data_IF_324221464177
#
_entry.id   IF_324221464177
#
_cell.length_a   1.000
_cell.length_b   1.000
_cell.length_c   1.000
_cell.angle_alpha   90.00
_cell.angle_beta   90.00
_cell.angle_gamma   90.00
#
_symmetry.space_group_name_H-M   'P 1'
#
loop_
_entity.id
_entity.type
_entity.pdbx_description
1 polymer ?
#
# COMPACT_ATOMS: atom_id res chain seq x y z
N UNK A 1 19.84 1.73 28.22
CA UNK A 1 20.50 3.08 27.70
C UNK A 1 19.58 3.98 27.11
N UNK A 2 19.89 5.14 27.27
CA UNK A 2 18.47 5.84 26.92
C UNK A 2 17.69 5.98 25.61
N UNK A 3 17.06 5.32 25.26
CA UNK A 3 16.90 5.69 23.68
C UNK A 3 15.69 6.74 23.24
N UNK A 4 15.66 8.25 24.47
CA UNK A 4 14.57 8.99 24.51
C UNK A 4 14.93 10.31 23.38
N UNK A 5 16.04 10.08 22.83
CA UNK A 5 16.37 11.51 21.84
C UNK A 5 16.09 11.18 20.95
N UNK A 6 15.83 9.61 20.07
CA UNK A 6 15.93 9.29 19.11
C UNK A 6 14.41 9.54 18.32
N UNK A 7 14.45 10.59 17.02
CA UNK A 7 12.96 10.67 16.83
C UNK A 7 12.21 10.26 16.10
N UNK A 8 13.17 8.96 15.31
CA UNK A 8 12.91 7.81 14.75
C UNK A 8 13.32 6.59 15.37
N UNK A 9 12.52 5.50 15.48
CA UNK A 9 13.07 4.51 16.12
C UNK A 9 11.94 3.33 15.47
N UNK A 10 12.79 2.21 15.72
CA UNK A 10 11.67 0.45 15.51
C UNK A 10 12.19 -0.36 16.85
N UNK A 11 11.15 -0.62 17.32
CA UNK A 11 10.28 -1.67 17.91
C UNK A 11 10.37 -2.82 17.83
N UNK A 12 11.29 -3.91 18.55
CA UNK A 12 10.40 -5.12 18.24
C UNK A 12 10.06 -6.13 19.05
N UNK A 13 8.74 -6.86 18.75
CA UNK A 13 7.72 -7.73 19.52
C UNK A 13 7.50 -9.22 18.92
N UNK A 14 8.04 -9.88 19.32
CA UNK A 14 8.05 -11.33 19.23
C UNK A 14 6.57 -11.69 19.71
N UNK A 15 5.76 -11.83 18.83
CA UNK A 15 4.61 -12.27 19.18
C UNK A 15 4.16 -13.71 19.02
N UNK A 16 4.99 -14.99 18.38
CA UNK A 16 4.45 -16.25 19.04
C UNK A 16 5.76 -16.80 18.35
N UNK A 17 6.43 -17.47 19.45
CA UNK A 17 7.66 -17.88 19.76
C UNK A 17 8.13 -19.19 18.78
N UNK A 18 7.28 -20.07 18.60
CA UNK A 18 7.05 -21.54 17.68
C UNK A 18 6.89 -21.01 16.14
N UNK A 19 6.39 -19.53 15.90
CA UNK A 19 6.37 -19.70 14.37
C UNK A 19 7.37 -18.62 13.98
N UNK A 20 8.30 -18.06 15.13
CA UNK A 20 9.14 -16.82 15.19
C UNK A 20 7.93 -15.77 14.06
N UNK A 21 7.17 -15.49 14.31
CA UNK A 21 6.22 -14.23 13.93
C UNK A 21 6.90 -13.18 14.68
N UNK A 22 7.73 -12.07 14.29
CA UNK A 22 7.83 -10.78 14.89
C UNK A 22 6.83 -9.55 14.21
N UNK A 23 6.72 -8.58 15.18
CA UNK A 23 5.96 -7.22 14.52
C UNK A 23 7.24 -6.54 14.93
N UNK A 24 7.51 -5.82 13.67
CA UNK A 24 8.34 -4.19 13.93
C UNK A 24 7.98 -3.33 13.80
N UNK A 25 7.63 -2.34 15.08
CA UNK A 25 6.94 -0.73 15.43
C UNK A 25 8.10 -0.07 14.76
N UNK A 26 7.76 0.58 13.48
CA UNK A 26 8.58 2.16 13.70
C UNK A 26 7.41 3.37 14.56
N UNK A 27 8.51 4.07 15.22
CA UNK A 27 7.72 5.32 15.77
C UNK A 27 8.59 6.27 15.05
N UNK A 28 7.33 7.58 15.18
CA UNK A 28 8.23 8.81 14.54
C UNK A 28 7.55 9.70 15.76
N UNK A 29 8.46 10.18 16.71
CA UNK A 29 7.88 10.85 17.90
C UNK A 29 7.48 12.03 18.05
N UNK A 30 7.78 12.92 16.26
CA UNK A 30 7.59 14.21 16.68
C UNK A 30 5.79 14.30 16.23
N UNK A 31 5.55 13.45 15.39
CA UNK A 31 4.31 13.35 14.88
C UNK A 31 3.42 12.35 15.27
N UNK A 32 3.43 11.95 16.34
CA UNK A 32 2.56 10.25 16.97
C UNK A 32 2.07 9.63 16.49
N UNK A 33 3.50 9.49 14.96
CA UNK A 33 2.67 8.10 13.99
C UNK A 33 3.84 6.75 14.64
N UNK A 34 2.74 5.79 14.48
CA UNK A 34 3.39 4.76 14.65
C UNK A 34 3.10 3.39 13.55
N UNK A 35 3.77 2.66 13.56
CA UNK A 35 3.60 1.70 12.15
C UNK A 35 3.73 0.10 12.49
N UNK A 36 3.19 -0.43 11.96
CA UNK A 36 3.14 -1.68 12.62
C UNK A 36 3.57 -2.77 11.31
N UNK A 37 4.55 -3.52 11.20
CA UNK A 37 4.76 -4.41 10.03
C UNK A 37 5.23 -5.78 10.27
N UNK A 38 4.59 -6.80 10.22
CA UNK A 38 4.94 -8.09 10.58
C UNK A 38 5.96 -8.83 9.75
N UNK A 39 6.41 -10.05 10.14
CA UNK A 39 7.60 -10.53 9.15
C UNK A 39 6.89 -11.69 8.40
N UNK A 40 5.65 -11.87 8.86
CA UNK A 40 4.38 -12.87 8.13
C UNK A 40 3.99 -12.28 6.85
N UNK A 41 4.20 -12.40 5.48
CA UNK A 41 3.35 -11.64 4.60
C UNK A 41 4.13 -10.77 4.32
N UNK A 42 5.30 -10.01 5.28
CA UNK A 42 6.17 -8.29 5.14
C UNK A 42 4.47 -7.44 4.89
N UNK A 43 3.86 -7.64 5.77
CA UNK A 43 2.29 -7.17 5.58
C UNK A 43 2.55 -6.30 6.90
N UNK A 44 1.61 -5.14 6.73
CA UNK A 44 1.56 -3.73 7.07
C UNK A 44 0.05 -3.84 7.75
N UNK A 45 0.48 -4.27 9.27
CA UNK A 45 -1.02 -4.37 10.08
C UNK A 45 -1.41 -3.10 10.85
N UNK A 46 -0.52 -2.20 11.05
CA UNK A 46 -1.15 -1.02 11.97
C UNK A 46 -0.63 0.39 11.61
N UNK A 47 -1.16 1.06 11.39
CA UNK A 47 -0.85 2.95 11.15
C UNK A 47 -1.84 3.46 12.14
N UNK A 48 -0.95 4.04 13.32
CA UNK A 48 -1.77 5.09 13.84
C UNK A 48 -1.42 6.35 13.85
N UNK A 49 -1.74 7.70 14.19
CA UNK A 49 -1.11 8.48 13.99
C UNK A 49 -2.00 9.52 15.14
N UNK A 50 -1.60 9.95 15.70
CA UNK A 50 -1.88 10.84 17.47
C UNK A 50 -3.08 10.16 17.71
N UNK A 51 -2.90 9.18 18.38
CA UNK A 51 -3.59 8.02 18.93
C UNK A 51 -4.42 7.02 18.12
N UNK A 52 -5.14 7.53 17.10
CA UNK A 52 -5.85 7.19 15.88
C UNK A 52 -5.23 6.23 15.10
N UNK A 53 -6.28 5.00 15.50
CA UNK A 53 -5.70 3.57 14.03
C UNK A 53 -6.29 4.00 12.97
N UNK A 54 -5.53 4.49 11.84
CA UNK A 54 -5.85 4.59 10.31
C UNK A 54 -6.21 3.08 9.75
N UNK A 55 -5.55 1.92 10.11
CA UNK A 55 -5.42 0.68 9.42
C UNK A 55 -6.40 0.12 9.96
N UNK A 56 -7.54 -1.20 9.11
CA UNK A 56 -8.86 -1.61 9.21
C UNK A 56 -7.81 -3.22 9.34
N UNK A 57 -7.49 -3.70 10.53
CA UNK A 57 -7.71 -4.95 9.77
C UNK A 57 -8.77 -5.99 9.73
N UNK A 58 -8.22 -6.52 8.35
CA UNK A 58 -9.48 -7.44 8.19
C UNK A 58 -8.97 -8.46 8.68
N UNK A 59 -9.38 -9.08 9.72
CA UNK A 59 -9.31 -10.61 10.11
C UNK A 59 -10.85 -11.06 9.29
N UNK A 60 -10.65 -11.73 8.39
CA UNK A 60 -11.71 -12.22 7.70
C UNK A 60 -12.58 -13.19 8.76
N UNK A 61 -13.24 -13.17 9.82
CA UNK A 61 -14.28 -13.68 10.68
C UNK A 61 -15.52 -13.48 9.91
N UNK A 62 -15.93 -14.82 9.42
CA UNK A 62 -17.35 -14.90 9.64
C UNK A 62 -18.29 -14.80 8.22
N UNK A 63 -18.06 -14.94 7.07
CA UNK A 63 -19.33 -15.52 6.28
C UNK A 63 -18.47 -17.10 6.02
N UNK A 64 -19.52 -18.09 5.98
CA UNK A 64 -19.42 -19.16 5.82
C UNK A 64 -20.25 -19.44 4.01
N UNK A 65 -20.12 -18.29 3.00
CA UNK A 65 -19.90 -18.55 2.13
C UNK A 65 -19.04 -18.99 1.25
N UNK A 66 -18.70 -20.52 1.18
CA UNK A 66 -18.06 -21.24 0.60
C UNK A 66 -18.15 -21.42 -0.77
N UNK A 67 -17.43 -19.84 -1.59
CA UNK A 67 -17.57 -19.58 -2.79
C UNK A 67 -16.63 -18.34 -3.09
N UNK A 68 -15.24 -18.72 -2.29
CA UNK A 68 -14.22 -17.97 -2.97
C UNK A 68 -12.91 -18.08 -2.38
N UNK A 69 -12.05 -19.01 -2.45
CA UNK A 69 -10.72 -19.81 -1.99
C UNK A 69 -9.81 -19.66 -3.30
N UNK A 70 -9.43 -18.16 -3.64
CA UNK A 70 -8.90 -18.07 -4.90
C UNK A 70 -7.96 -16.95 -4.62
N UNK A 71 -6.71 -16.70 -4.41
CA UNK A 71 -5.25 -15.92 -4.65
C UNK A 71 -5.14 -15.47 -2.69
N UNK A 72 -5.62 -16.02 -1.97
CA UNK A 72 -4.21 -15.61 -0.70
C UNK A 72 -2.93 -16.02 -1.57
N UNK A 73 -2.24 -14.92 -1.96
CA UNK A 73 -1.06 -15.14 -2.55
C UNK A 73 -0.12 -16.07 -1.15
N UNK A 74 0.98 -16.69 -1.78
CA UNK A 74 1.81 -17.82 -1.12
C UNK A 74 2.48 -17.15 -0.02
N UNK A 75 2.72 -15.60 -0.65
CA UNK A 75 3.90 -14.95 0.31
C UNK A 75 3.09 -14.74 1.55
N UNK A 76 1.96 -14.01 1.62
CA UNK A 76 0.92 -13.47 2.54
C UNK A 76 1.34 -14.56 4.05
N UNK A 77 1.62 -15.79 3.33
CA UNK A 77 1.95 -16.75 4.69
C UNK A 77 3.60 -17.07 5.19
N UNK A 78 4.29 -16.60 4.09
CA UNK A 78 5.79 -16.87 4.06
C UNK A 78 6.05 -15.82 5.60
N UNK A 79 6.90 -16.45 6.05
CA UNK A 79 7.95 -15.74 7.23
C UNK A 79 8.80 -15.04 6.75
N UNK A 80 9.31 -14.26 6.39
CA UNK A 80 10.43 -13.36 5.84
C UNK A 80 11.07 -12.84 6.86
N UNK A 81 12.87 -13.32 6.00
CA UNK A 81 14.04 -13.10 7.26
C UNK A 81 14.18 -12.01 7.29
N UNK A 82 14.21 -11.18 8.37
CA UNK A 82 14.04 -9.60 8.80
C UNK A 82 15.50 -9.00 9.10
N UNK A 83 15.97 -7.85 8.47
CA UNK A 83 17.82 -7.15 8.71
C UNK A 83 16.47 -5.70 9.62
N UNK A 84 17.04 -5.27 10.40
CA UNK A 84 16.67 -3.79 11.01
C UNK A 84 18.25 -2.85 10.76
N UNK A 85 17.77 -2.17 10.36
CA UNK A 85 19.33 -1.24 9.17
C UNK A 85 18.89 0.03 9.71
N UNK A 86 20.07 0.35 10.99
CA UNK A 86 19.87 1.72 11.91
C UNK A 86 18.68 1.80 12.36
N UNK A 87 17.61 2.99 12.83
CA UNK A 87 16.81 3.10 13.60
C UNK A 87 15.19 3.62 12.63
N UNK A 88 15.77 3.75 11.50
CA UNK A 88 14.61 3.72 10.38
C UNK A 88 13.95 2.90 9.11
N UNK A 89 14.93 1.87 8.86
CA UNK A 89 14.68 1.05 8.31
C UNK A 89 14.61 -0.68 8.12
N UNK A 90 13.89 -0.99 8.09
CA UNK A 90 13.26 -2.68 7.72
C UNK A 90 13.52 -3.49 6.96
N UNK A 91 14.49 -4.11 6.33
CA UNK A 91 14.62 -5.33 5.02
C UNK A 91 14.08 -6.22 5.34
N UNK A 92 12.82 -6.74 5.15
CA UNK A 92 12.83 -8.16 4.79
C UNK A 92 12.87 -9.04 3.29
N UNK A 93 13.15 -10.32 3.46
CA UNK A 93 13.52 -10.32 2.66
C UNK A 93 12.86 -12.50 2.28
N UNK A 94 12.67 -12.91 1.53
CA UNK A 94 12.14 -14.34 1.48
C UNK A 94 12.90 -15.13 0.27
N UNK A 95 13.33 -16.18 -0.16
CA UNK A 95 13.80 -17.04 -1.18
C UNK A 95 13.71 -18.40 -0.99
N UNK A 96 12.97 -18.78 -1.68
CA UNK A 96 12.79 -20.50 -1.92
C UNK A 96 13.76 -21.27 -2.19
N UNK A 97 14.63 -20.35 -2.73
CA UNK A 97 16.04 -20.74 -3.18
C UNK A 97 17.13 -19.65 -3.29
N UNK A 98 18.54 -19.86 -3.63
CA UNK A 98 19.72 -18.97 -3.74
C UNK A 98 19.27 -18.28 -4.75
N UNK A 99 19.07 -19.01 -6.27
CA UNK A 99 18.42 -18.42 -7.57
C UNK A 99 16.88 -17.07 -7.15
N UNK A 100 16.20 -17.37 -6.07
CA UNK A 100 14.57 -16.86 -6.06
C UNK A 100 14.57 -15.72 -5.03
N UNK A 101 15.56 -14.78 -4.39
CA UNK A 101 15.39 -13.82 -3.71
C UNK A 101 14.14 -13.23 -4.42
N UNK A 102 13.47 -12.31 -2.99
CA UNK A 102 12.01 -11.19 -3.16
C UNK A 102 12.61 -10.08 -2.09
N UNK A 103 12.66 -9.22 -2.02
CA UNK A 103 13.02 -8.44 -0.81
C UNK A 103 11.91 -7.00 -0.40
N UNK A 104 11.40 -6.91 0.27
CA UNK A 104 10.80 -5.35 0.66
C UNK A 104 11.48 -4.98 1.90
N UNK A 105 11.50 -3.35 1.50
CA UNK A 105 12.41 -2.65 2.45
C UNK A 105 10.95 -1.62 3.28
N UNK A 106 10.95 -1.39 4.30
CA UNK A 106 10.29 -0.47 4.90
C UNK A 106 11.02 0.88 5.33
N UNK A 107 10.68 1.91 4.81
CA UNK A 107 11.94 2.95 5.54
C UNK A 107 10.80 4.06 5.79
N UNK A 108 10.92 4.90 7.24
CA UNK A 108 9.80 5.28 8.14
C UNK A 108 11.62 6.85 7.71
N UNK A 109 10.26 8.15 7.38
CA UNK A 109 11.27 9.68 6.92
C UNK A 109 10.47 10.09 8.48
N UNK A 110 11.54 11.81 8.77
CA UNK A 110 11.00 12.11 9.53
C UNK A 110 9.92 12.87 9.25
N UNK A 111 9.64 13.49 8.06
CA UNK A 111 8.02 14.07 7.56
C UNK A 111 7.15 13.27 7.32
N UNK A 112 6.97 12.14 8.11
CA UNK A 112 5.81 11.30 8.05
C UNK A 112 5.62 10.34 6.81
N UNK A 113 6.94 9.68 5.94
CA UNK A 113 7.06 9.35 5.08
C UNK A 113 7.13 7.80 4.78
N UNK A 114 6.39 6.44 5.08
CA UNK A 114 6.69 5.66 4.76
C UNK A 114 6.94 5.19 3.60
N UNK A 115 8.18 5.05 3.21
CA UNK A 115 8.59 4.34 2.07
C UNK A 115 8.99 3.24 1.87
N UNK A 116 8.30 2.27 1.01
CA UNK A 116 8.07 1.10 0.95
C UNK A 116 8.47 1.11 -0.84
N UNK A 117 10.05 0.09 -0.62
CA UNK A 117 10.64 -0.42 -1.91
C UNK A 117 10.53 -1.64 -2.29
N UNK A 118 9.94 -2.73 -3.44
CA UNK A 118 9.83 -3.93 -3.24
C UNK A 118 10.26 -4.52 -4.66
N UNK A 119 11.35 -5.95 -4.11
CA UNK A 119 11.48 -6.31 -5.67
C UNK A 119 10.92 -7.95 -5.36
N UNK A 120 10.46 -8.14 -6.56
CA UNK A 120 9.90 -9.63 -7.23
C UNK A 120 9.65 -10.00 -8.20
N UNK A 121 10.29 -11.43 -8.53
CA UNK A 121 10.62 -12.15 -9.40
C UNK A 121 9.65 -12.16 -10.32
N UNK A 122 8.51 -12.36 -10.65
CA UNK A 122 6.75 -12.59 -10.95
C UNK A 122 6.22 -11.10 -10.42
N UNK A 123 5.44 -10.36 -11.91
CA UNK A 123 4.28 -9.49 -11.63
C UNK A 123 3.18 -9.47 -10.91
N UNK A 124 2.88 -10.78 -10.84
CA UNK A 124 1.36 -11.59 -10.09
C UNK A 124 1.43 -11.42 -8.71
N UNK A 125 2.92 -10.79 -7.68
CA UNK A 125 2.61 -10.93 -6.42
C UNK A 125 2.74 -9.40 -6.07
N UNK A 126 1.24 -9.74 -5.20
CA UNK A 126 1.00 -8.44 -4.49
C UNK A 126 1.53 -8.66 -2.70
N UNK A 127 2.11 -7.72 -2.54
CA UNK A 127 1.71 -7.11 -0.85
C UNK A 127 0.62 -7.85 -0.27
N UNK A 128 0.65 -8.43 0.55
CA UNK A 128 -0.71 -8.41 1.33
C UNK A 128 -1.76 -6.96 1.40
N UNK A 129 -2.60 -6.52 0.47
CA UNK A 129 -3.26 -5.52 1.12
C UNK A 129 -3.58 -4.71 1.93
N UNK A 130 -3.27 -3.47 2.53
CA UNK A 130 -3.79 -3.14 3.97
C UNK A 130 -4.95 -2.18 3.20
N UNK A 131 -5.52 -1.65 3.96
CA UNK A 131 -7.03 -0.48 3.88
C UNK A 131 -7.20 0.65 4.67
N UNK A 132 -7.02 1.63 4.41
CA UNK A 132 -7.25 2.78 4.74
C UNK A 132 -8.86 2.82 5.48
N UNK A 133 -9.07 3.54 6.61
CA UNK A 133 -10.29 4.57 7.29
C UNK A 133 -9.47 5.43 7.78
N UNK A 134 -9.55 6.52 7.74
CA UNK A 134 -9.52 7.83 8.31
C UNK A 134 -10.17 8.42 9.30
N UNK A 135 -11.58 8.08 9.54
CA UNK A 135 -12.52 8.43 10.09
C UNK A 135 -12.63 6.99 11.80
N UNK A 136 -11.39 6.70 11.90
CA UNK A 136 -11.05 5.79 13.35
C UNK A 136 -11.86 4.60 13.10
N UNK A 137 -10.71 3.50 12.45
CA UNK A 137 -10.88 2.09 11.93
C UNK A 137 -11.71 1.37 12.95
N UNK A 138 -12.01 1.45 14.16
CA UNK A 138 -11.76 0.81 15.38
C UNK A 138 -13.67 1.16 15.54
N UNK A 139 -14.26 1.61 15.30
CA UNK A 139 -15.46 2.52 15.06
C UNK A 139 -16.84 2.26 14.29
N UNK A 140 -16.02 2.97 13.21
CA UNK A 140 -16.93 2.99 11.64
C UNK A 140 -16.60 2.19 10.94
N UNK A 141 -17.27 1.91 10.22
CA UNK A 141 -16.94 0.89 8.91
C UNK A 141 -17.67 1.63 7.39
N UNK A 142 -17.81 3.02 8.12
CA UNK A 142 -17.86 4.03 6.56
C UNK A 142 -16.79 4.93 6.07
N UNK A 143 -17.15 4.65 4.60
CA UNK A 143 -15.92 5.76 3.80
C UNK A 143 -17.05 6.95 4.00
N UNK A 144 -17.96 7.76 4.54
CA UNK A 144 -19.10 8.78 4.25
C UNK A 144 -17.96 10.12 4.83
N UNK A 145 -18.08 11.11 4.09
CA UNK A 145 -17.12 12.28 4.18
C UNK A 145 -15.73 11.83 3.75
N UNK A 146 -15.34 10.49 3.21
CA UNK A 146 -13.98 10.44 2.64
C UNK A 146 -14.12 11.17 0.86
N UNK A 147 -13.03 11.66 0.33
CA UNK A 147 -12.77 11.78 -0.62
C UNK A 147 -11.20 11.05 -1.57
N UNK A 148 -11.27 10.76 -3.01
CA UNK A 148 -10.35 9.91 -3.25
C UNK A 148 -9.83 10.71 -4.59
N UNK A 149 -9.00 10.90 -5.03
CA UNK A 149 -8.12 11.47 -6.33
C UNK A 149 -6.72 10.25 -6.25
N UNK A 150 -7.10 10.52 -8.33
CA UNK A 150 -5.65 9.30 -9.01
C UNK A 150 -5.44 10.57 -10.00
N UNK A 151 -3.85 10.93 -9.86
CA UNK A 151 -3.64 11.91 -10.35
C UNK A 151 -1.79 11.56 -11.14
N UNK A 152 -1.19 12.11 -12.13
CA UNK A 152 -0.20 11.97 -12.82
C UNK A 152 0.99 13.01 -11.76
N UNK A 153 2.12 13.47 -12.12
CA UNK A 153 3.00 14.49 -11.60
C UNK A 153 3.04 15.03 -12.80
N UNK A 154 2.87 14.57 -14.06
CA UNK A 154 2.84 15.37 -15.23
C UNK A 154 1.15 15.17 -15.71
N UNK A 155 0.48 16.76 -16.09
CA UNK A 155 -0.81 17.16 -16.58
C UNK A 155 -1.11 16.37 -17.72
N UNK A 156 -0.13 16.08 -18.51
CA UNK A 156 -0.63 15.42 -19.96
C UNK A 156 -0.30 14.30 -20.16
N UNK A 157 -0.34 13.37 -19.35
CA UNK A 157 -0.24 12.67 -18.88
C UNK A 157 -1.13 11.43 -19.19
N UNK A 158 -1.65 10.41 -19.88
CA UNK A 158 -3.09 9.70 -19.88
C UNK A 158 -2.91 8.91 -18.86
N UNK A 159 -3.95 8.48 -17.57
CA UNK A 159 -4.16 7.76 -16.77
C UNK A 159 -4.80 6.63 -17.36
N UNK A 160 -4.97 5.45 -17.67
CA UNK A 160 -5.97 4.38 -17.49
C UNK A 160 -6.50 3.46 -16.94
N UNK A 161 -7.43 3.54 -16.41
CA UNK A 161 -7.97 2.79 -15.56
C UNK A 161 -9.00 1.28 -16.45
N UNK A 162 -8.16 0.11 -15.28
CA UNK A 162 -8.79 -1.07 -15.52
C UNK A 162 -9.37 -2.10 -14.67
N UNK A 163 -10.72 -2.26 -14.67
CA UNK A 163 -11.61 -2.83 -13.71
C UNK A 163 -11.09 -4.38 -13.13
N UNK A 164 -11.17 -4.53 -12.42
CA UNK A 164 -10.64 -6.18 -12.43
C UNK A 164 -11.82 -6.74 -11.83
N UNK A 165 -12.90 -6.45 -11.11
CA UNK A 165 -14.08 -7.15 -11.04
C UNK A 165 -14.92 -7.83 -11.78
N UNK A 166 -15.59 -8.69 -11.84
CA UNK A 166 -16.12 -9.52 -12.92
C UNK A 166 -17.34 -8.79 -12.52
N UNK A 167 -17.46 -8.21 -11.22
CA UNK A 167 -18.90 -7.82 -10.64
C UNK A 167 -20.25 -6.63 -10.69
N UNK A 168 -19.73 -5.72 -11.70
CA UNK A 168 -20.48 -5.22 -12.30
C UNK A 168 -21.63 -5.07 -12.78
N UNK A 169 -22.62 -5.18 -12.18
CA UNK A 169 -23.96 -4.89 -12.89
C UNK A 169 -23.83 -3.51 -12.73
N UNK A 170 -24.08 -2.62 -13.64
CA UNK A 170 -24.19 -1.34 -13.60
C UNK A 170 -22.94 0.05 -13.19
N UNK A 171 -21.91 -0.16 -12.68
CA UNK A 171 -20.73 0.43 -11.88
C UNK A 171 -19.19 1.00 -12.78
N UNK A 172 -19.72 1.03 -13.85
CA UNK A 172 -19.32 1.62 -15.02
C UNK A 172 -18.39 3.10 -14.90
N UNK A 173 -18.95 3.36 -14.17
CA UNK A 173 -18.60 4.96 -14.14
C UNK A 173 -17.64 5.49 -12.68
N UNK A 174 -17.42 4.65 -11.83
CA UNK A 174 -16.37 4.83 -10.96
C UNK A 174 -15.23 5.20 -11.38
N UNK A 175 -14.99 6.73 -11.41
CA UNK A 175 -13.21 7.27 -11.95
C UNK A 175 -12.94 8.44 -10.96
N UNK A 176 -11.79 7.83 -10.71
CA UNK A 176 -11.03 8.72 -9.50
C UNK A 176 -10.10 9.34 -10.30
N UNK A 177 -9.95 9.58 -11.64
CA UNK A 177 -8.73 10.28 -12.26
C UNK A 177 -9.65 11.52 -12.42
N UNK A 178 -9.01 12.58 -11.83
CA UNK A 178 -9.91 13.63 -11.59
C UNK A 178 -9.20 14.97 -11.34
N UNK A 179 -9.74 16.47 -11.99
CA UNK A 179 -8.74 17.25 -12.08
C UNK A 179 -8.74 17.50 -10.02
N UNK A 180 -10.21 17.52 -8.95
CA UNK A 180 -10.38 17.65 -7.69
C UNK A 180 -10.81 15.56 -6.96
N UNK A 181 -10.60 16.00 -6.13
CA UNK A 181 -10.67 14.60 -5.52
C UNK A 181 -12.06 14.40 -5.26
N UNK A 182 -12.89 13.45 -5.44
CA UNK A 182 -14.34 12.72 -5.67
C UNK A 182 -14.40 12.38 -4.07
N UNK A 183 -15.90 12.92 -4.18
CA UNK A 183 -16.60 11.68 -2.99
C UNK A 183 -16.60 10.31 -3.59
N UNK A 184 -16.26 9.52 -2.21
CA UNK A 184 -16.31 7.96 -2.26
C UNK A 184 -17.93 7.74 -2.35
N UNK A 185 -18.35 6.73 -3.34
CA UNK A 185 -20.21 6.51 -3.10
C UNK A 185 -20.29 5.72 -1.98
N UNK A 186 -20.93 6.16 -1.04
CA UNK A 186 -21.50 5.63 -0.25
C UNK A 186 -23.29 4.84 -0.61
N UNK A 187 -23.51 3.56 -0.70
CA UNK A 187 -24.63 3.52 -0.87
C UNK A 187 -25.61 3.40 0.48
N UNK A 188 -26.48 4.28 0.09
CA UNK A 188 -27.48 4.53 1.43
C UNK A 188 -28.46 3.97 1.34
N UNK A 189 -28.77 2.24 1.75
CA UNK A 189 -30.12 2.02 2.24
C UNK A 189 -29.81 0.92 3.20
N UNK A 190 -31.07 -0.33 3.76
CA UNK A 190 -31.17 -1.40 4.21
C UNK A 190 -30.28 -2.74 3.51
N UNK A 191 -30.20 -2.14 2.21
CA UNK A 191 -28.97 -3.61 1.21
C UNK A 191 -27.70 -3.27 1.77
N UNK A 192 -27.47 -4.17 2.63
CA UNK A 192 -25.70 -3.99 3.42
C UNK A 192 -24.66 -4.33 1.92
N UNK A 193 -24.91 -3.83 0.73
CA UNK A 193 -24.31 -4.02 -0.01
C UNK A 193 -23.31 -3.19 -0.30
N UNK A 194 -22.27 -3.29 0.77
CA UNK A 194 -21.16 -2.18 1.02
C UNK A 194 -20.27 -2.48 -0.72
N UNK A 195 -20.16 -0.99 -0.86
CA UNK A 195 -19.11 -0.66 -2.25
C UNK A 195 -18.21 -1.52 -2.39
N UNK A 196 -18.26 -2.54 -3.45
CA UNK A 196 -17.02 -3.40 -3.64
C UNK A 196 -16.62 -2.84 -4.66
N UNK A 197 -15.47 -1.99 -4.64
CA UNK A 197 -14.09 -1.29 -6.40
C UNK A 197 -13.06 -2.08 -6.21
N UNK A 198 -13.03 -2.27 -7.71
CA UNK A 198 -11.48 -3.13 -7.34
C UNK A 198 -10.68 -2.44 -9.16
N UNK A 199 -10.02 -1.98 -9.31
CA UNK A 199 -9.26 -1.04 -10.54
C UNK A 199 -7.59 -0.99 -10.27
N UNK A 200 -7.35 -1.06 -11.39
CA UNK A 200 -5.56 -0.64 -11.68
C UNK A 200 -5.38 0.72 -12.56
N UNK A 201 -4.93 1.44 -12.17
CA UNK A 201 -4.53 2.26 -13.15
C UNK A 201 -3.34 2.34 -13.35
N UNK A 202 -3.31 2.68 -14.81
CA UNK A 202 -1.87 2.82 -15.35
C UNK A 202 -1.56 4.05 -16.21
N UNK A 203 -0.40 4.61 -15.59
CA UNK A 203 0.16 5.28 -16.43
C UNK A 203 1.34 4.99 -17.18
N UNK A 204 1.08 5.31 -18.38
CA UNK A 204 2.88 5.14 -19.40
C UNK A 204 3.49 6.31 -20.07
N UNK A 205 4.44 6.28 -19.74
CA UNK A 205 5.54 7.24 -19.91
C UNK A 205 6.51 7.05 -21.04
N UNK A 206 6.74 7.49 -22.22
CA UNK A 206 7.66 7.18 -23.16
C UNK A 206 9.33 8.10 -22.13
N UNK A 207 9.22 9.08 -21.59
CA UNK A 207 10.23 9.42 -21.08
C UNK A 207 10.35 8.51 -19.67
N UNK A 208 11.37 8.26 -19.43
CA UNK A 208 11.81 7.40 -18.20
C UNK A 208 11.80 7.63 -16.73
N UNK A 209 12.32 9.28 -17.11
CA UNK A 209 12.62 9.85 -15.67
C UNK A 209 11.20 10.80 -15.27
N UNK A 210 11.00 10.96 -13.79
CA UNK A 210 10.38 11.67 -13.18
C UNK A 210 8.83 11.87 -13.17
N UNK A 211 8.40 10.78 -13.77
CA UNK A 211 6.68 10.82 -14.01
C UNK A 211 6.92 10.06 -12.41
N UNK A 212 5.40 10.12 -11.70
CA UNK A 212 4.48 9.33 -10.98
C UNK A 212 3.01 9.61 -10.58
N UNK A 213 2.75 8.17 -10.51
CA UNK A 213 1.46 7.69 -9.85
C UNK A 213 1.12 8.09 -8.90
N UNK A 214 0.12 8.80 -8.29
CA UNK A 214 -0.57 9.21 -7.49
C UNK A 214 -2.19 9.05 -6.82
N UNK A 215 -2.03 8.51 -5.88
CA UNK A 215 -3.74 8.57 -5.08
C UNK A 215 -3.90 9.34 -3.65
N UNK A 216 -4.68 10.28 -3.58
CA UNK A 216 -4.46 10.54 -2.53
C UNK A 216 -6.52 10.33 -1.57
N UNK A 217 -6.03 9.86 -0.48
CA UNK A 217 -7.45 9.65 0.33
C UNK A 217 -7.77 10.80 1.22
N UNK A 218 -8.83 11.65 1.05
CA UNK A 218 -8.80 12.60 2.22
C UNK A 218 -10.21 12.37 3.12
N UNK A 219 -9.84 12.92 4.35
CA UNK A 219 -10.92 12.89 5.43
C UNK A 219 -10.93 14.23 6.21
N UNK A 220 -11.53 15.30 6.22
CA UNK A 220 -11.56 16.28 6.81
C UNK A 220 -9.98 16.86 6.36
N UNK A 221 -9.19 17.42 7.44
CA UNK A 221 -7.56 17.64 7.35
C UNK A 221 -6.83 16.91 7.41
N UNK A 222 -7.19 15.70 7.17
CA UNK A 222 -6.00 14.35 7.08
C UNK A 222 -5.88 13.92 6.32
N UNK A 223 -5.33 13.41 5.52
CA UNK A 223 -4.74 12.62 3.84
C UNK A 223 -3.82 11.28 4.16
N UNK A 224 -3.85 10.36 3.91
CA UNK A 224 -2.91 9.40 2.85
C UNK A 224 -2.88 9.82 1.46
N UNK A 225 -1.50 10.41 1.05
CA UNK A 225 -1.07 10.58 -0.39
C UNK A 225 -0.07 9.10 -0.71
N UNK A 226 -0.37 7.97 -1.66
CA UNK A 226 0.43 6.81 -2.05
C UNK A 226 1.01 7.29 -3.06
N UNK A 227 2.37 7.83 -3.90
CA UNK A 227 3.33 8.10 -4.39
C UNK A 227 3.71 6.90 -5.18
N UNK A 228 3.35 6.24 -6.03
CA UNK A 228 3.84 5.44 -6.60
C UNK A 228 4.74 6.10 -7.84
N UNK A 229 6.76 5.57 -7.98
CA UNK A 229 7.55 6.50 -8.86
C UNK A 229 8.12 5.81 -9.50
N UNK A 230 8.72 5.93 -10.83
CA UNK A 230 9.91 5.42 -11.80
C UNK A 230 10.62 4.94 -10.65
N UNK A 231 11.49 3.96 -10.95
CA UNK A 231 13.34 3.62 -10.37
C UNK A 231 13.92 4.37 -11.52
N UNK A 232 13.70 5.60 -11.52
CA UNK A 232 14.96 6.51 -12.54
C UNK A 232 16.13 6.48 -12.68
N UNK A 233 16.56 5.55 -11.31
CA UNK A 233 18.07 5.37 -11.53
C UNK A 233 18.32 4.23 -10.58
N UNK A 234 18.62 3.32 -10.76
CA UNK A 234 19.37 2.05 -9.68
C UNK A 234 19.72 0.84 -10.71
N UNK A 235 21.24 1.12 -11.44
CA UNK A 235 21.83 -0.32 -11.64
C UNK A 235 21.40 -0.66 -13.62
N UNK A 236 22.12 -0.64 -14.65
CA UNK A 236 22.41 -0.75 -15.69
C UNK A 236 23.56 -0.36 -16.56
N UNK A 237 24.48 0.08 -15.42
CA UNK A 237 25.99 0.30 -16.22
C UNK A 237 26.03 -0.58 -17.28
N UNK A 238 26.03 -1.03 -18.52
CA UNK A 238 26.30 -2.45 -19.29
C UNK A 238 25.07 -2.11 -20.63
N UNK A 239 23.77 -1.77 -20.80
CA UNK A 239 23.06 -1.71 -21.46
C UNK A 239 23.46 -0.69 -22.14
N UNK A 240 23.98 -0.47 -23.26
CA UNK A 240 24.00 0.08 -24.14
C UNK A 240 22.82 -0.10 -25.41
N UNK A 241 21.79 0.52 -26.06
CA UNK A 241 20.67 0.13 -27.20
C UNK A 241 20.59 -0.91 -26.77
N UNK A 242 18.83 -1.03 -25.85
CA UNK A 242 17.93 -1.83 -25.84
C UNK A 242 16.55 -0.76 -26.00
N UNK A 243 15.78 -1.07 -27.00
CA UNK A 243 14.17 -0.25 -27.64
C UNK A 243 13.94 -0.05 -25.79
N UNK A 244 13.26 1.15 -25.24
CA UNK A 244 13.37 1.65 -24.30
C UNK A 244 11.27 1.05 -24.29
N UNK A 245 11.40 0.18 -23.62
CA UNK A 245 9.86 -0.39 -23.51
C UNK A 245 9.02 0.86 -22.32
N UNK A 246 8.11 1.37 -22.84
CA UNK A 246 7.61 2.15 -22.16
C UNK A 246 7.27 2.21 -20.34
N UNK A 247 8.04 3.07 -19.92
CA UNK A 247 7.99 2.40 -18.43
C UNK A 247 5.80 2.64 -18.18
N UNK A 248 5.85 1.41 -17.25
CA UNK A 248 4.04 1.56 -16.89
C UNK A 248 3.79 1.56 -15.38
N UNK A 249 4.11 2.26 -14.73
CA UNK A 249 3.19 2.35 -13.38
C UNK A 249 2.16 1.88 -13.22
N UNK A 250 1.85 1.11 -12.04
CA UNK A 250 0.64 0.69 -12.06
C UNK A 250 0.42 0.90 -10.44
N UNK A 251 -0.88 1.42 -10.07
CA UNK A 251 -1.49 1.35 -8.87
C UNK A 251 -2.92 0.97 -8.64
N UNK A 252 -3.51 -0.13 -7.75
CA UNK A 252 -4.53 -0.50 -7.34
C UNK A 252 -5.06 0.09 -6.25
N UNK A 253 -6.19 0.47 -6.45
CA UNK A 253 -7.66 1.11 -5.23
C UNK A 253 -8.57 -0.50 -5.64
N UNK A 254 -8.39 -0.41 -3.82
CA UNK A 254 -9.76 -1.16 -3.86
C UNK A 254 -10.46 -0.90 -2.64
N UNK A 255 -12.31 -0.46 -3.02
CA UNK A 255 -12.58 -0.25 -1.83
C UNK A 255 -13.38 -1.35 -1.46
N UNK A 256 -13.53 -1.56 -0.41
CA UNK A 256 -14.08 -3.00 0.54
C UNK A 256 -14.68 -2.34 1.83
N UNK A 257 -15.62 -3.07 2.30
CA UNK A 257 -15.67 -3.09 3.82
C UNK A 257 -15.74 -2.11 4.18
N UNK A 258 -16.28 -0.72 3.73
CA UNK A 258 -15.81 0.81 4.66
C UNK A 258 -14.47 1.34 4.86
N UNK A 259 -13.43 0.47 3.49
CA UNK A 259 -11.90 1.16 4.09
C UNK A 259 -11.61 0.73 2.55
N UNK A 260 -10.61 1.80 2.05
CA UNK A 260 -9.57 1.98 0.68
C UNK A 260 -8.02 1.35 1.32
N UNK A 261 -8.19 0.51 0.35
CA UNK A 261 -6.71 -0.20 -0.26
C UNK A 261 -6.13 0.41 -1.24
N UNK A 262 -4.89 1.18 -0.87
CA UNK A 262 -4.11 2.00 -2.55
C UNK A 262 -2.59 1.38 -2.08
N UNK A 263 -2.59 0.66 -3.44
CA UNK A 263 -0.74 0.13 -3.48
C UNK A 263 -0.60 -0.05 -4.66
N UNK A 264 0.68 -0.38 -4.54
CA UNK A 264 1.78 -0.67 -6.29
C UNK A 264 0.97 -2.26 -6.95
N UNK A 265 0.41 -2.57 -7.60
CA UNK A 265 0.18 -3.49 -8.65
C UNK A 265 0.79 -4.13 -9.67
N UNK A 266 1.10 -5.29 -10.04
CA UNK A 266 1.56 -5.90 -11.58
C UNK A 266 2.72 -5.11 -11.47
N UNK A 267 3.91 -5.02 -10.85
CA UNK A 267 5.27 -4.57 -11.37
C UNK A 267 5.78 -5.55 -10.11
N UNK A 268 7.31 -5.80 -11.07
CA UNK A 268 8.18 -6.42 -10.36
C UNK A 268 9.07 -5.91 -9.18
N UNK A 269 9.39 -4.65 -9.60
CA UNK A 269 10.30 -3.47 -8.90
C UNK A 269 9.41 -2.24 -8.82
N UNK A 270 9.21 -1.60 -7.70
CA UNK A 270 8.19 -0.22 -7.35
C UNK A 270 9.30 0.27 -6.07
N UNK A 271 8.93 1.48 -6.19
CA UNK A 271 9.51 2.63 -4.82
C UNK A 271 8.27 3.08 -4.72
N UNK A 272 7.59 2.75 -3.39
CA UNK A 272 6.35 3.50 -3.80
C UNK A 272 6.12 5.06 -1.81
N UNK A 273 5.62 5.69 -1.69
CA UNK A 273 6.06 6.40 -1.09
C UNK A 273 4.44 6.55 -0.15
N UNK A 274 4.08 6.48 1.25
CA UNK A 274 2.81 6.86 2.08
C UNK A 274 3.33 8.00 2.72
N UNK A 275 2.43 8.75 2.27
CA UNK A 275 2.91 10.28 3.03
C UNK A 275 1.62 10.44 4.13
N UNK A 276 1.46 10.54 5.31
CA UNK A 276 0.49 10.96 6.43
C UNK A 276 0.37 12.31 6.71
N UNK A 277 -0.45 13.14 6.15
CA UNK A 277 -0.50 14.26 6.88
C UNK A 277 -2.12 14.30 7.52
N UNK A 278 -2.02 14.90 8.74
CA UNK A 278 -2.91 15.09 10.16
C UNK A 278 -3.02 16.61 10.42
#
# INVERSE_FOLDING_TARGET
MIHNNEVISIEEDLLNCRQMIRRFTFNNRNNNLRIGVLTIGASLVSCELDAHQIIVNHHPNGSNNSHSPAHESALSRTNWISHVRGPDTLSLTAGLSSSQSQSVVYQLTQENQLIVTGRFKSQQQLLNPYFFNLNCATSKTSLDGHYLQVRSSDATALIRQQITSNNCGADNEINFVTANACAIPVRTGDDQNELDFDAVYCLQSANASDIQLMATLRFQSRSVEVIVQSNGGAGSAGQTTQTQNPLTLKLRVRIANGAVCIMPALMNEFKCIYKFIW
#
